data_IF_624799961634
#
_entry.id   IF_624799961634
#
_cell.length_a   1.000
_cell.length_b   1.000
_cell.length_c   1.000
_cell.angle_alpha   90.00
_cell.angle_beta   90.00
_cell.angle_gamma   90.00
#
_symmetry.space_group_name_H-M   'P 1'
#
loop_
_entity.id
_entity.type
_entity.pdbx_description
1 polymer ?
#
# COMPACT_ATOMS: atom_id res chain seq x y z
N UNK A 1 14.24 -10.80 -21.12
CA UNK A 1 15.42 -10.75 -20.04
C UNK A 1 15.28 -11.40 -18.63
N UNK A 2 15.75 -12.43 -18.25
CA UNK A 2 16.05 -13.63 -17.21
C UNK A 2 16.64 -13.18 -16.22
N UNK A 3 15.51 -13.96 -14.88
CA UNK A 3 16.35 -13.56 -13.31
C UNK A 3 16.04 -15.21 -13.22
N UNK A 4 17.52 -15.35 -12.58
CA UNK A 4 17.59 -16.75 -11.70
C UNK A 4 17.76 -16.48 -10.69
N UNK A 5 16.98 -17.69 -9.87
CA UNK A 5 16.90 -17.68 -7.92
C UNK A 5 17.69 -19.25 -7.91
N UNK A 6 18.86 -19.23 -7.25
CA UNK A 6 19.43 -20.25 -6.91
C UNK A 6 19.93 -20.47 -5.62
N UNK A 7 20.35 -21.53 -5.13
CA UNK A 7 21.15 -21.64 -3.42
C UNK A 7 20.22 -21.00 -2.31
N UNK A 8 18.62 -21.51 -2.94
CA UNK A 8 17.56 -21.41 -2.21
C UNK A 8 17.55 -21.67 -0.80
N UNK A 9 18.28 -21.17 0.54
CA UNK A 9 18.18 -21.46 1.85
C UNK A 9 16.57 -21.00 2.57
N UNK A 10 15.71 -22.47 2.67
CA UNK A 10 14.33 -22.01 3.17
C UNK A 10 14.18 -22.74 4.60
N UNK A 11 14.48 -22.19 5.80
CA UNK A 11 14.69 -22.53 7.40
C UNK A 11 13.58 -22.04 7.87
N UNK A 12 12.97 -22.60 9.61
CA UNK A 12 12.40 -22.25 9.98
C UNK A 12 13.00 -20.39 10.82
N UNK A 13 11.99 -19.74 9.91
CA UNK A 13 12.51 -18.24 10.75
C UNK A 13 13.08 -17.56 9.36
N UNK A 14 14.31 -17.97 8.50
CA UNK A 14 15.13 -17.44 7.88
C UNK A 14 14.86 -18.07 6.45
N UNK A 15 14.94 -17.51 5.33
CA UNK A 15 14.94 -17.44 3.76
C UNK A 15 15.69 -16.57 3.13
N UNK A 16 16.84 -17.31 2.41
CA UNK A 16 17.81 -16.56 1.54
C UNK A 16 17.30 -17.35 0.15
N UNK A 17 17.82 -16.50 -0.59
CA UNK A 17 18.11 -16.76 -2.12
C UNK A 17 19.24 -16.28 -2.82
N UNK A 18 20.47 -16.55 -3.73
CA UNK A 18 21.03 -15.83 -4.34
C UNK A 18 20.00 -15.79 -6.01
N UNK A 19 20.27 -14.26 -5.94
CA UNK A 19 19.66 -13.81 -7.61
C UNK A 19 20.77 -13.85 -8.28
N UNK A 20 20.72 -13.72 -9.88
CA UNK A 20 21.21 -12.82 -10.85
C UNK A 20 20.70 -12.65 -12.43
N UNK A 21 20.89 -12.12 -12.56
CA UNK A 21 20.58 -11.63 -14.50
C UNK A 21 21.44 -10.95 -14.97
N UNK A 22 21.50 -10.52 -16.14
CA UNK A 22 22.62 -9.80 -16.88
C UNK A 22 23.18 -8.30 -16.57
N UNK A 23 22.80 -7.87 -15.23
CA UNK A 23 23.18 -6.50 -15.22
C UNK A 23 23.50 -7.29 -13.83
N UNK A 24 22.40 -7.25 -12.70
CA UNK A 24 22.32 -7.57 -11.11
C UNK A 24 22.75 -8.45 -11.09
N UNK A 25 23.12 -8.87 -9.55
CA UNK A 25 23.18 -10.28 -9.03
C UNK A 25 23.96 -9.62 -7.24
N UNK A 26 23.16 -11.14 -6.68
CA UNK A 26 23.36 -10.61 -4.88
C UNK A 26 22.43 -11.89 -4.66
N UNK A 27 22.59 -11.41 -3.03
CA UNK A 27 21.48 -12.18 -2.05
C UNK A 27 20.16 -11.36 -1.90
N UNK A 28 18.67 -12.03 -1.94
CA UNK A 28 17.93 -11.76 -1.24
C UNK A 28 17.41 -12.39 0.18
N UNK A 29 17.45 -11.73 1.44
CA UNK A 29 16.98 -12.88 2.67
C UNK A 29 15.49 -11.54 2.85
N UNK A 30 15.19 -12.73 4.13
CA UNK A 30 13.47 -12.79 4.44
C UNK A 30 13.75 -13.24 6.10
N UNK A 31 14.17 -12.52 7.12
CA UNK A 31 13.97 -13.23 9.06
C UNK A 31 12.69 -12.70 9.36
N UNK A 32 11.64 -13.38 9.73
CA UNK A 32 10.57 -13.44 10.55
C UNK A 32 10.79 -13.77 12.07
N UNK A 33 10.26 -12.99 12.50
CA UNK A 33 10.46 -12.99 14.09
C UNK A 33 9.64 -14.08 14.81
N UNK A 34 8.85 -15.13 14.49
CA UNK A 34 8.65 -16.13 14.55
C UNK A 34 9.15 -17.52 13.64
N UNK A 35 9.79 -18.39 14.43
CA UNK A 35 10.47 -19.51 13.86
C UNK A 35 9.59 -20.61 13.20
N UNK A 36 8.75 -19.72 11.75
CA UNK A 36 7.69 -20.57 11.04
C UNK A 36 8.48 -21.43 10.22
N UNK A 37 7.74 -22.10 9.64
CA UNK A 37 8.20 -23.26 8.54
C UNK A 37 7.15 -22.99 7.24
N UNK A 38 7.86 -21.98 6.61
CA UNK A 38 7.49 -21.29 5.49
C UNK A 38 7.50 -22.64 4.05
N UNK A 39 6.16 -22.82 3.73
CA UNK A 39 6.38 -23.96 2.48
C UNK A 39 6.79 -23.01 1.14
N UNK A 40 7.33 -23.75 0.16
CA UNK A 40 8.08 -23.40 -0.83
C UNK A 40 7.10 -22.91 -1.58
N UNK A 41 5.76 -22.95 -1.92
CA UNK A 41 5.31 -21.36 -2.97
C UNK A 41 4.89 -20.49 -2.54
N UNK A 42 5.35 -20.48 -1.27
CA UNK A 42 4.79 -19.09 -0.65
C UNK A 42 6.44 -18.15 -0.38
N UNK A 43 7.26 -18.85 -0.65
CA UNK A 43 8.58 -18.49 -0.50
C UNK A 43 8.81 -17.90 -2.24
N UNK A 44 8.07 -18.93 -3.13
CA UNK A 44 8.29 -18.46 -4.66
C UNK A 44 6.78 -17.38 -5.06
N UNK A 45 6.22 -17.18 -4.55
CA UNK A 45 4.96 -16.14 -4.32
C UNK A 45 6.01 -15.00 -4.29
N UNK A 46 6.81 -15.16 -2.97
CA UNK A 46 7.30 -14.15 -2.40
C UNK A 46 8.83 -13.35 -3.38
N UNK A 47 9.28 -14.45 -4.12
CA UNK A 47 10.45 -13.98 -5.00
C UNK A 47 9.86 -13.78 -6.30
N UNK A 48 8.71 -14.45 -6.64
CA UNK A 48 7.81 -13.61 -7.75
C UNK A 48 7.77 -12.19 -7.65
N UNK A 49 7.14 -11.83 -6.48
CA UNK A 49 6.61 -10.60 -5.95
C UNK A 49 7.61 -9.63 -6.30
N UNK A 50 9.23 -9.83 -5.99
CA UNK A 50 10.32 -8.74 -6.24
C UNK A 50 10.27 -8.45 -7.97
N UNK A 51 9.48 -9.63 -8.90
CA UNK A 51 10.25 -9.49 -10.43
C UNK A 51 9.21 -8.68 -10.86
N UNK A 52 7.86 -8.29 -10.05
CA UNK A 52 7.01 -7.37 -10.93
C UNK A 52 6.41 -8.11 -11.69
N UNK A 53 6.02 -7.15 -13.15
CA UNK A 53 6.39 -7.83 -15.10
C UNK A 53 7.59 -7.15 -15.74
N UNK A 54 8.81 -7.01 -15.33
CA UNK A 54 10.00 -6.62 -15.30
C UNK A 54 10.86 -7.57 -16.24
N UNK A 55 10.57 -9.26 -15.96
CA UNK A 55 11.38 -9.82 -16.40
C UNK A 55 10.54 -11.08 -17.42
N UNK A 56 11.10 -11.37 -18.53
CA UNK A 56 10.16 -12.62 -19.35
C UNK A 56 10.32 -13.64 -18.78
N UNK A 57 11.67 -13.88 -18.21
CA UNK A 57 12.11 -15.57 -17.64
C UNK A 57 12.13 -15.29 -16.05
N UNK A 58 11.62 -16.19 -15.35
CA UNK A 58 11.61 -16.58 -13.91
C UNK A 58 12.34 -17.67 -13.78
N UNK A 59 13.61 -18.33 -13.38
CA UNK A 59 13.91 -19.32 -12.99
C UNK A 59 14.24 -19.59 -11.51
N UNK A 60 13.63 -20.68 -11.22
CA UNK A 60 13.82 -21.29 -9.61
C UNK A 60 14.18 -22.36 -8.92
N UNK A 61 15.59 -22.71 -8.22
CA UNK A 61 16.25 -23.87 -8.33
C UNK A 61 15.07 -24.81 -7.25
N UNK A 62 14.00 -24.66 -6.87
CA UNK A 62 12.97 -25.05 -6.30
C UNK A 62 11.95 -26.02 -6.95
N UNK A 63 11.65 -26.37 -5.88
CA UNK A 63 9.88 -27.35 -5.97
C UNK A 63 8.58 -26.53 -5.47
N UNK A 64 8.11 -26.16 -6.90
CA UNK A 64 6.80 -25.37 -7.22
C UNK A 64 5.41 -25.70 -7.15
N UNK A 65 4.41 -25.31 -6.51
CA UNK A 65 2.74 -26.58 -6.95
C UNK A 65 2.61 -26.21 -8.62
N UNK A 66 1.77 -26.79 -9.45
CA UNK A 66 1.14 -26.05 -10.56
C UNK A 66 0.58 -24.55 -10.80
N UNK A 67 0.08 -24.76 -9.10
CA UNK A 67 -1.18 -24.05 -8.93
C UNK A 67 -0.18 -22.57 -8.45
N UNK A 68 0.71 -22.30 -8.09
CA UNK A 68 1.17 -21.28 -7.56
C UNK A 68 2.17 -21.08 -9.28
N UNK A 69 3.09 -21.94 -9.77
CA UNK A 69 3.16 -21.93 -10.80
C UNK A 69 2.85 -20.62 -11.49
N UNK A 70 1.06 -21.52 -11.70
CA UNK A 70 0.42 -20.99 -13.25
C UNK A 70 0.47 -19.52 -12.33
N UNK A 71 -0.15 -19.07 -10.98
CA UNK A 71 -0.27 -18.00 -10.36
C UNK A 71 0.40 -16.36 -10.62
N UNK A 72 1.70 -17.02 -9.89
CA UNK A 72 3.19 -16.53 -10.47
C UNK A 72 2.93 -15.94 -12.25
N UNK A 73 3.01 -16.75 -12.88
CA UNK A 73 3.19 -16.44 -14.87
C UNK A 73 2.03 -15.38 -14.80
N UNK A 74 1.09 -15.62 -14.24
CA UNK A 74 -0.29 -14.78 -14.04
C UNK A 74 0.16 -13.16 -13.98
N UNK A 75 0.42 -13.31 -13.06
CA UNK A 75 0.79 -11.89 -12.45
C UNK A 75 1.91 -11.54 -12.83
N UNK A 76 3.70 -11.92 -12.92
CA UNK A 76 4.41 -11.40 -13.75
C UNK A 76 4.35 -11.18 -15.20
N UNK A 77 3.43 -12.11 -15.81
CA UNK A 77 4.05 -12.43 -17.00
C UNK A 77 4.66 -12.84 -17.68
N UNK A 78 6.11 -13.16 -17.22
CA UNK A 78 6.79 -13.90 -17.20
C UNK A 78 6.70 -15.55 -17.16
N UNK A 79 7.51 -16.37 -17.96
CA UNK A 79 7.39 -18.18 -18.11
C UNK A 79 8.34 -18.48 -16.51
N UNK A 80 7.94 -18.89 -16.20
CA UNK A 80 8.25 -19.42 -14.91
C UNK A 80 9.07 -21.30 -14.97
N UNK A 81 10.19 -21.35 -15.21
CA UNK A 81 11.30 -21.98 -14.92
C UNK A 81 11.45 -22.75 -13.56
N UNK A 82 10.42 -23.61 -13.04
CA UNK A 82 11.22 -24.39 -12.21
C UNK A 82 10.79 -26.21 -12.11
N UNK A 83 11.01 -26.98 -11.01
CA UNK A 83 10.83 -28.50 -10.63
C UNK A 83 9.03 -28.05 -10.36
N UNK A 84 8.30 -28.70 -10.98
CA UNK A 84 7.05 -28.80 -10.20
C UNK A 84 6.85 -30.49 -9.85
N UNK A 85 5.90 -29.98 -8.64
CA UNK A 85 5.24 -31.34 -8.35
C UNK A 85 3.97 -30.92 -7.74
N UNK A 86 3.71 -32.76 -7.62
CA UNK A 86 2.10 -33.10 -6.52
C UNK A 86 2.24 -32.41 -5.04
N UNK A 87 1.62 -31.27 -4.91
CA UNK A 87 1.01 -31.04 -3.82
C UNK A 87 2.50 -30.63 -2.69
N UNK A 88 2.49 -28.73 -2.35
CA UNK A 88 1.82 -28.78 -0.42
C UNK A 88 0.61 -27.78 -0.70
N UNK A 89 -0.37 -27.72 -1.24
CA UNK A 89 -1.58 -27.13 -1.46
C UNK A 89 -2.10 -27.70 0.19
N UNK A 90 -1.99 -26.27 0.90
CA UNK A 90 -2.55 -26.35 2.72
C UNK A 90 -3.99 -27.18 2.55
N UNK A 91 -3.93 -28.09 2.93
CA UNK A 91 -5.28 -29.20 3.77
C UNK A 91 -6.07 -28.30 4.69
N UNK A 92 -5.59 -27.27 5.29
CA UNK A 92 -6.39 -26.14 6.11
C UNK A 92 -7.77 -25.88 5.53
N UNK A 93 -8.40 -25.81 4.74
CA UNK A 93 -9.42 -25.93 4.18
C UNK A 93 -10.44 -26.30 5.33
N UNK A 94 -10.53 -25.95 6.62
CA UNK A 94 -11.33 -26.86 7.83
C UNK A 94 -11.91 -25.94 8.57
N UNK A 95 -11.58 -24.66 8.76
CA UNK A 95 -11.65 -23.67 9.83
C UNK A 95 -12.30 -22.42 8.99
N UNK A 96 -13.70 -22.26 8.59
CA UNK A 96 -14.33 -20.74 8.11
C UNK A 96 -14.11 -19.88 8.42
N UNK A 97 -12.81 -19.19 8.97
CA UNK A 97 -12.74 -17.66 9.53
C UNK A 97 -12.50 -16.83 8.34
N UNK A 98 -12.63 -16.01 8.19
CA UNK A 98 -12.00 -15.41 7.10
C UNK A 98 -11.14 -14.17 7.67
N UNK A 99 -10.27 -14.62 7.75
CA UNK A 99 -8.63 -14.49 8.61
C UNK A 99 -8.24 -13.36 7.82
N UNK A 100 -8.20 -12.15 8.28
CA UNK A 100 -7.27 -10.81 7.62
C UNK A 100 -6.28 -10.51 7.88
N UNK A 101 -4.86 -10.30 7.41
CA UNK A 101 -4.02 -9.59 7.82
C UNK A 101 -3.50 -8.23 6.66
N UNK A 102 -3.23 -7.23 7.85
CA UNK A 102 -3.17 -6.36 6.90
C UNK A 102 -1.19 -6.30 6.64
N UNK A 103 -0.58 -5.93 5.51
CA UNK A 103 0.85 -5.22 5.40
C UNK A 103 0.62 -3.63 6.21
N UNK A 104 1.54 -4.11 6.94
CA UNK A 104 1.03 -2.90 8.36
C UNK A 104 2.90 -2.34 8.33
N UNK A 105 2.43 -0.88 7.79
CA UNK A 105 3.76 0.08 8.07
C UNK A 105 3.05 0.86 9.45
N UNK A 106 2.18 1.18 9.68
CA UNK A 106 1.59 2.08 10.42
C UNK A 106 1.31 3.55 10.35
N UNK A 107 1.27 3.77 9.03
CA UNK A 107 1.27 5.52 8.13
C UNK A 107 0.01 5.32 8.90
N UNK A 108 -0.73 6.70 8.34
CA UNK A 108 -2.19 7.24 8.42
C UNK A 108 -3.32 6.63 7.28
N UNK A 109 -2.72 5.91 6.21
CA UNK A 109 -3.34 5.04 5.61
C UNK A 109 -3.75 3.81 6.41
N UNK A 110 -2.97 3.29 6.80
CA UNK A 110 -2.89 1.60 7.26
C UNK A 110 -3.98 2.28 8.41
N UNK A 111 -3.77 3.13 9.64
CA UNK A 111 -4.91 3.46 10.28
C UNK A 111 -6.15 3.40 10.23
N UNK A 112 -6.19 4.30 8.93
CA UNK A 112 -7.32 4.20 8.23
C UNK A 112 -8.39 3.21 7.68
N UNK A 113 -7.17 2.22 7.30
CA UNK A 113 -7.41 0.59 6.62
C UNK A 113 -8.10 -0.18 7.60
N UNK A 114 -7.50 -0.13 9.02
CA UNK A 114 -7.89 -1.03 10.04
C UNK A 114 -9.00 -0.30 10.73
N UNK A 115 -9.25 0.85 10.98
CA UNK A 115 -10.66 1.30 10.69
C UNK A 115 -11.38 0.92 10.12
N UNK A 116 -11.90 0.51 8.98
CA UNK A 116 -12.80 0.23 8.06
C UNK A 116 -12.41 -1.32 8.00
N UNK A 117 -12.02 -2.34 7.90
CA UNK A 117 -11.82 -3.28 8.18
C UNK A 117 -12.66 -3.98 9.34
N UNK A 118 -13.63 -4.95 9.05
CA UNK A 118 -14.30 -5.68 10.04
C UNK A 118 -13.51 -6.14 10.88
N UNK A 119 -13.64 -6.34 12.12
CA UNK A 119 -13.15 -7.57 13.36
C UNK A 119 -11.73 -7.72 13.31
N UNK A 120 -10.84 -8.74 14.42
CA UNK A 120 -9.62 -8.68 14.42
C UNK A 120 -8.73 -8.79 12.66
N UNK A 121 -7.85 -7.66 12.95
CA UNK A 121 -7.08 -8.25 11.99
C UNK A 121 -5.45 -8.66 12.34
N UNK A 122 -5.00 -9.35 11.98
CA UNK A 122 -3.58 -9.89 11.94
C UNK A 122 -2.74 -8.66 11.08
N UNK A 123 -1.44 -8.09 11.84
CA UNK A 123 -0.31 -6.82 11.57
C UNK A 123 0.94 -7.63 11.11
N UNK A 124 1.43 -7.42 9.98
CA UNK A 124 2.50 -7.83 9.37
C UNK A 124 3.51 -6.81 8.77
N UNK A 125 4.39 -6.51 9.00
CA UNK A 125 5.63 -5.36 9.34
C UNK A 125 6.58 -5.72 8.02
N UNK A 126 7.01 -5.30 7.23
CA UNK A 126 9.17 -4.84 6.70
C UNK A 126 9.66 -4.62 7.53
N UNK A 127 10.65 -4.79 7.76
CA UNK A 127 11.76 -3.78 8.46
C UNK A 127 12.99 -3.83 7.47
N UNK A 128 12.83 -2.89 6.89
CA UNK A 128 14.16 -2.66 5.61
C UNK A 128 15.43 -2.26 6.49
N UNK A 129 15.37 -2.53 7.74
CA UNK A 129 16.65 -1.95 8.03
C UNK A 129 16.91 -0.68 8.84
N UNK A 130 17.40 0.35 7.63
CA UNK A 130 17.77 1.89 7.97
C UNK A 130 16.87 2.40 8.19
N UNK A 131 15.83 1.86 6.81
CA UNK A 131 14.72 2.82 6.01
C UNK A 131 13.55 2.57 7.11
N UNK A 132 13.20 1.83 7.96
CA UNK A 132 12.64 1.38 8.99
C UNK A 132 12.93 1.50 10.26
N UNK A 133 13.92 1.68 10.93
CA UNK A 133 14.32 2.06 12.39
C UNK A 133 13.54 2.98 12.84
N UNK A 134 13.24 3.66 12.77
CA UNK A 134 12.28 4.81 13.34
C UNK A 134 10.46 4.47 13.56
N UNK A 135 10.65 2.86 12.70
CA UNK A 135 8.85 2.81 12.56
C UNK A 135 8.50 1.76 13.51
N UNK A 136 9.84 1.08 14.26
CA UNK A 136 9.51 -0.10 15.25
C UNK A 136 8.89 0.03 16.79
N UNK A 137 8.71 1.32 17.00
CA UNK A 137 7.71 2.33 17.82
C UNK A 137 6.39 2.07 17.32
N UNK A 138 6.04 2.13 16.74
CA UNK A 138 4.80 1.59 15.68
C UNK A 138 4.21 -0.08 15.61
N UNK A 139 5.63 -0.47 14.95
CA UNK A 139 5.70 -2.22 15.02
C UNK A 139 5.57 -2.79 16.35
N UNK A 140 5.86 -2.66 17.34
CA UNK A 140 5.84 -3.00 18.91
C UNK A 140 4.55 -2.89 19.65
N UNK A 141 3.63 -1.25 19.14
CA UNK A 141 2.84 -1.04 19.76
C UNK A 141 1.26 -1.71 19.29
N UNK A 142 1.65 -2.54 18.01
CA UNK A 142 0.68 -3.06 17.16
C UNK A 142 0.54 -3.89 17.30
N UNK A 143 1.61 -5.17 18.11
CA UNK A 143 2.13 -6.30 17.90
C UNK A 143 2.23 -7.07 16.97
N UNK A 144 2.82 -6.25 15.48
CA UNK A 144 2.80 -6.42 14.60
C UNK A 144 4.33 -7.69 14.48
N UNK A 145 4.11 -8.59 13.60
CA UNK A 145 5.11 -9.78 13.33
C UNK A 145 5.43 -8.85 12.07
N UNK A 146 7.47 -9.08 12.35
CA UNK A 146 7.92 -8.06 11.33
C UNK A 146 8.70 -9.40 10.55
N UNK A 147 9.23 -8.98 9.34
CA UNK A 147 9.80 -9.31 8.66
C UNK A 147 10.78 -8.86 8.08
N UNK A 148 12.36 -9.14 8.64
CA UNK A 148 13.32 -8.22 8.10
C UNK A 148 13.99 -8.61 6.78
N UNK A 149 14.41 -7.92 6.04
CA UNK A 149 14.69 -8.01 4.44
C UNK A 149 15.62 -6.91 4.32
N UNK A 150 16.55 -7.16 3.17
CA UNK A 150 17.68 -6.53 2.40
C UNK A 150 17.07 -6.22 1.15
N UNK A 151 15.48 -6.11 0.49
CA UNK A 151 14.84 -5.34 -0.30
C UNK A 151 15.27 -4.48 -0.81
N UNK A 152 15.87 -3.12 0.00
CA UNK A 152 16.41 -1.73 -0.29
C UNK A 152 17.69 -1.55 -0.73
N UNK A 153 18.46 -3.06 -0.42
CA UNK A 153 19.53 -2.92 -1.05
C UNK A 153 19.97 -3.40 -2.22
N UNK A 154 18.81 -4.26 -2.97
CA UNK A 154 18.74 -4.48 -4.09
C UNK A 154 18.04 -3.53 -5.06
N UNK A 155 17.91 -3.53 -6.15
CA UNK A 155 17.19 -2.89 -7.60
C UNK A 155 15.59 -3.28 -7.77
N UNK A 156 15.10 -4.24 -6.62
CA UNK A 156 13.86 -5.18 -6.90
C UNK A 156 13.04 -3.29 -6.70
N UNK A 157 13.22 -2.34 -5.40
CA UNK A 157 12.67 -1.21 -5.65
C UNK A 157 12.44 -0.71 -6.95
N UNK A 158 13.06 -0.80 -7.73
CA UNK A 158 12.82 0.34 -9.07
C UNK A 158 12.15 -0.70 -10.09
N UNK A 159 11.86 -2.05 -9.49
CA UNK A 159 11.00 -2.66 -10.36
C UNK A 159 9.52 -2.60 -10.28
N UNK A 160 9.23 -2.68 -8.98
CA UNK A 160 7.76 -3.39 -8.97
C UNK A 160 7.68 -2.45 -6.89
N UNK A 161 6.51 -2.28 -6.52
CA UNK A 161 6.11 -2.28 -5.24
C UNK A 161 5.37 -3.47 -4.67
N UNK A 162 5.49 -4.28 -5.68
CA UNK A 162 4.57 -5.70 -4.79
C UNK A 162 5.45 -6.38 -3.87
N UNK A 163 6.95 -5.91 -3.62
CA UNK A 163 7.63 -6.49 -2.35
C UNK A 163 6.78 -6.28 -0.54
N UNK A 164 5.78 -5.02 -0.68
CA UNK A 164 5.44 -4.72 0.44
C UNK A 164 4.12 -6.15 0.72
N UNK A 165 3.83 -6.64 -0.11
CA UNK A 165 2.87 -7.97 0.14
C UNK A 165 3.64 -9.09 1.04
N UNK A 166 5.46 -8.95 1.16
CA UNK A 166 5.90 -10.15 1.24
C UNK A 166 5.71 -10.76 2.43
N UNK A 167 5.76 -10.00 3.34
CA UNK A 167 5.55 -10.45 4.74
C UNK A 167 4.03 -11.02 4.81
N UNK A 168 3.10 -11.09 4.37
CA UNK A 168 1.85 -11.18 4.12
C UNK A 168 1.42 -12.65 3.70
N UNK A 169 2.35 -12.58 2.59
CA UNK A 169 2.86 -13.88 1.59
C UNK A 169 3.69 -14.72 2.88
N UNK A 170 4.83 -14.77 3.32
CA UNK A 170 5.13 -15.58 4.18
C UNK A 170 4.67 -15.97 5.51
N UNK A 171 3.70 -15.52 6.15
CA UNK A 171 2.94 -15.49 7.27
C UNK A 171 1.27 -16.09 6.89
N UNK A 172 0.99 -16.02 5.41
CA UNK A 172 -0.27 -16.27 5.15
C UNK A 172 -0.72 -18.15 5.88
N UNK A 173 0.00 -18.62 5.90
CA UNK A 173 -0.30 -19.78 6.65
C UNK A 173 -0.12 -19.85 8.33
N UNK A 174 0.82 -19.30 8.51
CA UNK A 174 0.64 -18.71 10.14
C UNK A 174 -0.58 -18.81 10.41
N UNK A 175 -1.00 -17.37 10.21
CA UNK A 175 -2.43 -16.67 10.39
C UNK A 175 -3.90 -17.91 9.40
N UNK A 176 -3.50 -18.35 8.71
CA UNK A 176 -4.49 -18.90 7.51
C UNK A 176 -5.25 -17.74 7.53
N UNK A 177 -4.01 -16.98 6.58
CA UNK A 177 -5.23 -15.50 6.09
C UNK A 177 -5.44 -16.17 4.94
N UNK A 178 -6.55 -15.47 4.97
CA UNK A 178 -7.58 -15.30 3.57
C UNK A 178 -7.72 -14.18 2.71
N UNK A 179 -7.85 -13.26 3.81
CA UNK A 179 -8.38 -11.53 3.03
C UNK A 179 -6.46 -10.86 3.45
N UNK A 180 -5.96 -10.04 2.45
CA UNK A 180 -4.35 -9.59 2.59
C UNK A 180 -5.49 -8.36 2.52
N UNK A 181 -4.73 -6.97 3.01
CA UNK A 181 -4.97 -5.83 2.92
C UNK A 181 -3.68 -4.84 3.31
N UNK A 182 -3.95 -3.90 1.97
CA UNK A 182 -2.60 -3.28 1.47
C UNK A 182 -2.83 -1.72 1.85
N UNK A 183 -3.81 -1.33 1.89
CA UNK A 183 -4.25 0.17 2.21
C UNK A 183 -4.36 0.68 0.88
N UNK A 184 -4.82 0.65 -0.41
CA UNK A 184 -4.86 1.53 -1.85
C UNK A 184 -5.77 2.44 -0.93
N UNK A 185 -5.39 3.56 -2.13
CA UNK A 185 -5.61 5.11 -2.18
C UNK A 185 -6.28 4.83 -3.61
N UNK A 186 -7.50 5.95 -3.75
CA UNK A 186 -8.00 6.72 -4.60
C UNK A 186 -7.15 7.56 -5.09
N UNK A 187 -7.00 7.59 -6.49
CA UNK A 187 -5.96 8.86 -7.20
C UNK A 187 -6.18 8.63 -8.22
N UNK A 188 -5.60 9.96 -9.20
CA UNK A 188 -5.88 9.83 -10.63
C UNK A 188 -5.26 8.55 -11.29
N UNK A 189 -4.42 7.79 -11.09
CA UNK A 189 -3.94 6.10 -11.33
C UNK A 189 -4.34 5.36 -11.32
N UNK A 190 -5.29 5.11 -9.90
CA UNK A 190 -6.06 4.54 -9.50
C UNK A 190 -7.52 4.14 -9.67
N UNK A 191 -8.32 5.02 -10.34
CA UNK A 191 -9.43 5.41 -10.24
C UNK A 191 -9.98 5.11 -11.90
N UNK A 192 -9.22 3.89 -12.71
CA UNK A 192 -9.95 2.98 -13.81
C UNK A 192 -9.48 1.61 -13.44
N UNK A 193 -8.85 1.10 -11.88
CA UNK A 193 -8.90 0.06 -11.62
C UNK A 193 -10.09 -0.84 -11.65
N UNK A 194 -9.82 -1.90 -12.40
CA UNK A 194 -10.86 -3.29 -12.46
C UNK A 194 -10.83 -3.73 -11.10
N UNK A 195 -12.28 -4.85 -11.07
CA UNK A 195 -12.00 -5.45 -9.81
C UNK A 195 -11.14 -6.23 -9.77
N UNK A 196 -10.49 -6.98 -10.74
CA UNK A 196 -9.44 -7.90 -10.77
C UNK A 196 -8.01 -7.05 -10.35
N UNK A 197 -7.68 -5.98 -10.43
CA UNK A 197 -6.70 -5.42 -10.50
C UNK A 197 -6.86 -4.74 -8.98
N UNK A 198 -8.18 -4.29 -8.50
CA UNK A 198 -8.33 -3.92 -7.14
C UNK A 198 -8.43 -5.28 -6.17
N UNK A 199 -8.18 -6.43 -6.04
CA UNK A 199 -8.49 -7.75 -5.58
C UNK A 199 -6.88 -8.04 -5.33
N UNK A 200 -6.07 -7.33 -6.99
CA UNK A 200 -5.22 -8.48 -6.48
C UNK A 200 -4.68 -10.11 -5.58
N UNK A 201 -5.12 -10.59 -6.16
CA UNK A 201 -5.07 -12.28 -5.66
C UNK A 201 -3.70 -12.89 -5.54
N UNK A 202 -2.61 -12.81 -5.01
CA UNK A 202 -1.52 -13.17 -4.24
C UNK A 202 -1.28 -14.77 -3.58
N UNK A 203 -1.04 -15.39 -3.68
CA UNK A 203 -0.26 -17.15 -2.91
C UNK A 203 -2.05 -17.54 -2.59
N UNK A 204 -3.16 -17.43 -3.42
CA UNK A 204 -4.66 -17.77 -3.15
C UNK A 204 -5.14 -16.91 -2.06
N UNK A 205 -4.15 -15.48 -1.22
CA UNK A 205 -5.51 -14.83 -0.82
C UNK A 205 -5.91 -13.78 -1.52
N UNK A 206 -7.48 -13.03 -0.97
CA UNK A 206 -8.00 -11.82 -1.76
C UNK A 206 -7.46 -10.67 -0.93
N UNK A 207 -7.03 -9.41 -1.84
CA UNK A 207 -6.77 -8.34 -0.99
C UNK A 207 -8.44 -8.03 -1.27
N UNK A 208 -8.46 -6.90 -0.08
CA UNK A 208 -9.64 -6.40 0.35
C UNK A 208 -10.00 -4.97 -0.08
N UNK A 209 -10.24 -4.16 -1.02
CA UNK A 209 -9.88 -2.64 -1.74
C UNK A 209 -10.52 -2.06 -1.14
N UNK A 210 -10.78 -2.40 0.30
CA UNK A 210 -12.51 -1.37 0.92
C UNK A 210 -11.89 -0.06 1.36
N UNK A 211 -9.93 0.44 0.86
CA UNK A 211 -9.43 1.55 1.33
C UNK A 211 -9.46 2.34 -0.32
N UNK A 212 -9.68 1.69 -1.10
CA UNK A 212 -9.15 2.36 -2.66
C UNK A 212 -10.24 3.19 -2.81
N UNK A 213 -11.92 2.83 -2.26
CA UNK A 213 -12.54 4.22 -2.21
C UNK A 213 -12.31 5.66 -1.75
N UNK A 214 -10.91 5.61 -1.17
CA UNK A 214 -10.76 7.28 -0.33
C UNK A 214 -9.58 7.30 -1.04
N UNK A 215 -9.86 9.29 -1.14
CA UNK A 215 -8.24 9.64 -1.16
C UNK A 215 -7.73 9.61 0.29
N UNK A 216 -5.90 9.89 -0.06
CA UNK A 216 -4.89 10.05 1.35
C UNK A 216 -5.95 11.18 2.18
N UNK A 217 -6.82 12.24 1.53
CA UNK A 217 -7.53 13.41 2.52
C UNK A 217 -8.90 12.46 3.26
N UNK A 218 -9.76 11.42 2.61
CA UNK A 218 -10.49 10.68 3.10
C UNK A 218 -10.00 9.65 4.59
N UNK A 219 -8.61 9.04 4.08
CA UNK A 219 -7.94 8.15 5.15
C UNK A 219 -7.51 8.81 6.10
N UNK A 220 -6.69 9.98 5.77
CA UNK A 220 -6.50 11.40 6.89
C UNK A 220 -8.20 11.77 7.72
N UNK A 221 -9.06 11.99 7.28
CA UNK A 221 -10.01 12.62 7.75
C UNK A 221 -10.61 11.48 8.88
N UNK A 222 -10.21 10.04 8.66
CA UNK A 222 -10.79 9.08 9.67
C UNK A 222 -9.66 8.69 10.77
N UNK A 223 -8.40 8.89 10.22
CA UNK A 223 -6.99 8.28 11.05
C UNK A 223 -7.64 9.77 12.48
N UNK A 224 -7.41 11.32 11.71
CA UNK A 224 -7.54 12.07 12.94
C UNK A 224 -8.74 12.13 13.35
N UNK A 225 -10.00 11.75 13.32
CA UNK A 225 -11.14 11.61 14.15
C UNK A 225 -10.92 10.09 14.98
N UNK A 226 -10.06 9.04 14.86
CA UNK A 226 -10.01 7.86 15.33
C UNK A 226 -8.95 7.75 16.22
N UNK A 227 -7.85 8.31 15.71
CA UNK A 227 -6.30 7.85 16.57
C UNK A 227 -5.54 8.95 16.68
N UNK A 228 -6.07 9.92 16.90
CA UNK A 228 -5.64 11.31 17.48
C UNK A 228 -3.89 11.00 18.39
N UNK A 229 -4.20 10.36 19.16
CA UNK A 229 -2.64 10.03 19.84
C UNK A 229 -1.92 9.44 19.14
N UNK A 230 -2.07 8.30 18.19
CA UNK A 230 -1.17 7.40 17.70
C UNK A 230 -1.04 8.97 16.05
N UNK A 231 -1.14 9.75 15.69
CA UNK A 231 -0.82 10.19 14.64
C UNK A 231 0.37 10.93 14.67
N UNK A 232 1.25 11.33 15.77
CA UNK A 232 2.48 11.76 15.26
C UNK A 232 3.84 10.48 15.33
N UNK A 233 3.23 9.45 15.72
CA UNK A 233 3.86 8.26 14.98
C UNK A 233 3.40 8.11 13.73
N UNK A 234 2.33 7.44 13.49
CA UNK A 234 1.77 7.44 12.32
C UNK A 234 2.19 8.13 10.89
N UNK A 235 2.58 9.53 11.28
CA UNK A 235 3.26 11.05 10.60
C UNK A 235 4.69 10.02 10.62
N UNK A 236 5.25 9.74 11.39
CA UNK A 236 6.86 8.75 11.21
C UNK A 236 6.63 7.24 10.46
N UNK A 237 5.88 6.83 10.53
CA UNK A 237 5.60 5.66 10.38
C UNK A 237 5.79 5.10 8.65
N UNK A 238 6.69 5.84 8.23
CA UNK A 238 7.14 5.65 6.60
C UNK A 238 8.82 6.10 6.41
N UNK A 239 8.84 4.82 5.54
CA UNK A 239 10.69 5.20 5.10
C UNK A 239 11.30 6.12 4.89
N UNK A 240 12.27 6.46 5.29
CA UNK A 240 13.43 7.57 5.13
C UNK A 240 13.53 7.82 3.85
N UNK A 241 13.61 7.26 2.94
CA UNK A 241 13.56 7.62 1.58
C UNK A 241 12.01 8.44 0.94
N UNK A 242 11.13 8.02 2.12
CA UNK A 242 9.89 8.40 1.17
C UNK A 242 9.45 10.16 1.85
N UNK A 243 10.17 10.93 1.97
CA UNK A 243 10.20 12.29 2.57
C UNK A 243 8.83 12.84 2.10
N UNK A 244 8.65 12.64 0.76
CA UNK A 244 7.20 13.38 0.39
C UNK A 244 6.06 12.65 0.74
N UNK A 245 6.03 11.25 1.25
CA UNK A 245 4.75 10.66 2.14
C UNK A 245 4.56 11.35 3.41
N UNK A 246 6.11 11.38 4.28
CA UNK A 246 5.90 12.05 5.32
C UNK A 246 5.65 13.02 5.39
N UNK A 247 5.74 14.67 4.53
CA UNK A 247 5.44 15.94 4.41
C UNK A 247 4.12 15.77 3.86
N UNK A 248 3.68 14.71 3.20
CA UNK A 248 1.89 14.56 2.77
C UNK A 248 1.19 14.82 3.71
N UNK A 249 1.34 13.77 4.85
CA UNK A 249 0.58 13.21 5.74
C UNK A 249 0.57 14.27 7.15
N UNK A 250 1.78 14.85 7.33
CA UNK A 250 2.23 16.27 8.19
C UNK A 250 0.89 17.21 7.79
N UNK A 251 1.21 17.45 6.60
CA UNK A 251 0.19 18.43 5.77
C UNK A 251 -1.32 18.21 5.82
N UNK A 252 -1.98 16.83 5.42
CA UNK A 252 -3.18 17.14 5.41
C UNK A 252 -3.51 16.86 6.85
N UNK A 253 -2.90 16.05 8.04
CA UNK A 253 -3.24 15.98 8.93
C UNK A 253 -3.48 17.53 9.77
N UNK A 254 -2.52 18.22 9.59
CA UNK A 254 -2.51 19.68 10.30
C UNK A 254 -3.63 20.52 9.38
N UNK A 255 -4.09 20.14 8.46
CA UNK A 255 -5.42 20.76 7.63
C UNK A 255 -6.82 19.75 8.49
N UNK A 256 -6.81 19.09 8.25
CA UNK A 256 -7.86 18.64 8.80
C UNK A 256 -8.24 19.25 10.39
N UNK A 257 -7.31 18.47 11.49
CA UNK A 257 -7.07 19.04 12.46
C UNK A 257 -7.64 21.09 12.90
N UNK A 258 -7.26 21.53 12.10
CA UNK A 258 -7.56 23.15 11.77
C UNK A 258 -9.24 23.32 11.31
N UNK A 259 -9.42 22.56 10.52
CA UNK A 259 -10.13 22.53 9.45
C UNK A 259 -11.39 22.15 10.57
N UNK A 260 -11.43 20.87 11.10
CA UNK A 260 -12.35 20.58 12.34
C UNK A 260 -12.35 20.68 13.92
N UNK A 261 -11.28 21.88 13.90
CA UNK A 261 -10.68 22.13 15.36
C UNK A 261 -10.84 21.00 16.49
N UNK A 262 -10.31 20.10 15.84
CA UNK A 262 -9.93 18.47 16.55
C UNK A 262 -9.39 18.82 17.85
N UNK A 263 -8.27 20.08 17.95
CA UNK A 263 -7.33 19.91 18.96
C UNK A 263 -6.34 19.16 19.32
N UNK A 264 -5.65 18.37 18.24
CA UNK A 264 -4.89 17.25 18.06
C UNK A 264 -3.42 17.76 18.63
N UNK A 265 -2.72 16.68 19.32
CA UNK A 265 -1.35 17.09 20.16
C UNK A 265 -0.57 16.85 18.93
N UNK A 266 -0.12 17.07 18.01
CA UNK A 266 0.64 17.24 17.32
C UNK A 266 1.84 18.08 17.46
N UNK A 267 2.76 16.98 17.28
CA UNK A 267 4.26 17.60 17.33
C UNK A 267 4.77 19.17 16.14
N UNK A 268 5.19 19.87 17.04
CA UNK A 268 5.24 21.42 16.01
C UNK A 268 6.15 21.22 15.40
N UNK A 269 7.14 20.27 15.07
CA UNK A 269 8.13 19.98 14.28
C UNK A 269 7.94 20.62 12.63
N UNK A 270 9.22 21.36 12.18
CA UNK A 270 9.25 21.93 11.07
C UNK A 270 9.05 21.13 9.63
N UNK A 271 7.79 21.82 9.06
CA UNK A 271 7.65 20.51 7.91
C UNK A 271 9.11 20.82 7.14
N UNK A 272 9.41 19.55 6.17
CA UNK A 272 10.56 20.12 4.69
C UNK A 272 9.92 19.69 3.75
N UNK A 273 10.32 20.77 2.84
CA UNK A 273 9.88 20.94 1.65
C UNK A 273 10.24 19.44 0.79
N UNK A 274 9.49 18.98 0.06
CA UNK A 274 10.35 17.79 -0.62
C UNK A 274 11.59 17.82 -2.14
N UNK A 275 10.78 19.31 -2.84
CA UNK A 275 11.45 20.12 -3.39
C UNK A 275 11.34 19.15 -5.26
N UNK A 276 9.87 18.32 -4.96
CA UNK A 276 9.82 17.55 -5.91
C UNK A 276 8.56 19.14 -6.83
N UNK A 277 9.28 19.08 -8.03
CA UNK A 277 8.51 19.96 -9.29
C UNK A 277 7.21 19.77 -9.89
N UNK A 278 6.14 20.43 -10.27
CA UNK A 278 5.07 19.43 -10.68
C UNK A 278 5.39 19.20 -11.97
N UNK A 279 4.21 18.24 -12.18
CA UNK A 279 4.21 17.42 -13.12
C UNK A 279 5.09 16.21 -13.48
N UNK A 280 6.18 16.19 -12.19
CA UNK A 280 7.06 15.10 -11.69
C UNK A 280 6.27 13.82 -11.31
N UNK A 281 5.14 14.03 -10.07
CA UNK A 281 4.15 13.25 -9.58
C UNK A 281 2.55 13.81 -9.66
N UNK A 282 2.01 13.17 -10.95
CA UNK A 282 0.42 13.07 -10.60
C UNK A 282 -0.54 12.96 -9.44
N UNK A 283 0.07 11.99 -8.52
CA UNK A 283 -0.28 11.89 -7.79
C UNK A 283 0.09 12.95 -6.50
N UNK A 284 0.91 13.67 -6.16
CA UNK A 284 1.35 14.49 -5.71
C UNK A 284 0.89 15.71 -5.90
N UNK A 285 1.18 15.96 -7.65
CA UNK A 285 -0.31 17.56 -7.62
C UNK A 285 -1.83 16.86 -7.55
N UNK A 286 -1.86 15.91 -7.73
CA UNK A 286 -3.42 15.96 -7.51
C UNK A 286 -3.37 16.29 -6.23
N UNK A 287 -2.47 16.33 -4.79
CA UNK A 287 -2.75 16.12 -3.64
C UNK A 287 -2.64 17.70 -2.96
N UNK A 288 -1.74 18.59 -4.07
CA UNK A 288 -1.32 19.82 -4.04
C UNK A 288 -1.93 20.64 -4.34
N UNK A 289 -3.52 20.26 -5.07
CA UNK A 289 -4.60 20.77 -5.75
C UNK A 289 -5.67 21.31 -3.86
N UNK A 290 -5.79 20.36 -3.42
CA UNK A 290 -6.53 20.39 -2.42
C UNK A 290 -5.78 20.84 -1.05
N UNK A 291 -4.69 20.92 -0.73
CA UNK A 291 -3.24 21.86 -0.12
C UNK A 291 -3.67 23.30 -0.04
N UNK A 292 -3.35 23.18 -1.71
CA UNK A 292 -3.66 24.78 -2.06
C UNK A 292 -5.27 25.64 -1.72
N UNK A 293 -6.05 24.90 -2.14
CA UNK A 293 -7.24 24.78 -1.58
C UNK A 293 -7.58 26.01 -0.28
N UNK A 294 -6.88 25.21 0.13
CA UNK A 294 -7.07 25.10 2.26
C UNK A 294 -6.01 25.83 3.01
N UNK A 295 -4.97 26.02 2.34
CA UNK A 295 -3.69 26.39 2.75
C UNK A 295 -3.28 27.42 2.18
N UNK A 296 -3.37 27.56 0.60
CA UNK A 296 -2.85 28.72 -0.06
C UNK A 296 -1.58 28.07 -0.84
N UNK A 297 -0.83 28.73 -1.85
CA UNK A 297 0.44 28.59 -2.21
C UNK A 297 2.06 27.93 -1.78
N UNK A 298 1.76 29.02 -0.81
CA UNK A 298 3.17 28.79 0.09
C UNK A 298 3.48 27.54 1.19
N UNK A 299 2.21 27.16 1.40
CA UNK A 299 2.55 26.09 2.00
C UNK A 299 1.63 24.51 1.09
N UNK A 300 1.13 24.58 -0.12
CA UNK A 300 1.37 23.28 -0.93
C UNK A 300 2.64 23.23 -1.81
N UNK A 301 3.47 24.57 -1.42
CA UNK A 301 4.63 24.03 -2.24
C UNK A 301 5.76 23.21 -1.36
N UNK A 302 5.31 22.82 0.18
CA UNK A 302 5.97 21.91 0.68
C UNK A 302 6.02 20.77 0.38
N UNK A 303 4.86 20.35 -0.59
CA UNK A 303 4.35 19.12 -1.18
C UNK A 303 4.89 19.25 -2.72
N UNK A 304 4.69 20.15 -3.86
CA UNK A 304 4.95 20.47 -4.72
C UNK A 304 5.57 21.77 -5.35
N UNK A 305 6.93 21.87 -5.64
CA UNK A 305 7.60 23.41 -6.14
C UNK A 305 6.86 23.58 -7.70
N UNK A 306 6.78 24.98 -7.81
CA UNK A 306 6.52 25.27 -9.29
C UNK A 306 5.11 25.03 -9.86
N UNK A 307 4.39 25.25 -8.82
CA UNK A 307 2.58 24.90 -9.08
C UNK A 307 2.25 25.90 -10.44
N UNK A 308 1.41 25.81 -11.47
CA UNK A 308 0.98 26.46 -12.41
C UNK A 308 0.13 27.62 -12.12
N UNK A 309 -0.40 29.04 -12.67
CA UNK A 309 -1.16 29.84 -11.71
C UNK A 309 -2.93 29.19 -12.54
N UNK A 310 -2.38 28.04 -13.42
CA UNK A 310 -3.80 27.57 -14.13
C UNK A 310 -4.26 26.54 -12.95
N UNK A 311 -3.51 26.14 -11.92
CA UNK A 311 -3.92 25.21 -10.53
C UNK A 311 -4.89 26.08 -10.34
N UNK A 312 -4.65 27.33 -9.63
CA UNK A 312 -5.54 27.79 -9.04
C UNK A 312 -6.79 28.23 -9.68
N UNK A 313 -6.53 28.74 -10.72
CA UNK A 313 -7.81 28.71 -11.63
C UNK A 313 -9.06 27.54 -11.21
N UNK A 314 -7.84 26.50 -11.48
CA UNK A 314 -9.08 24.62 -11.50
C UNK A 314 -9.68 24.54 -9.79
N UNK A 315 -8.53 25.04 -8.56
CA UNK A 315 -9.62 24.97 -7.51
C UNK A 315 -10.35 26.18 -7.24
N UNK A 316 -10.29 27.17 -7.84
CA UNK A 316 -11.51 28.10 -8.01
C UNK A 316 -12.94 27.89 -8.37
N UNK A 317 -12.90 27.52 -9.73
CA UNK A 317 -13.66 26.51 -10.65
C UNK A 317 -14.93 25.57 -10.16
N UNK A 318 -13.72 24.86 -9.79
CA UNK A 318 -14.53 23.38 -9.32
C UNK A 318 -14.38 23.10 -7.81
N UNK A 319 -15.84 22.47 -8.02
CA UNK A 319 -15.64 21.89 -5.96
C UNK A 319 -14.87 20.50 -5.51
N UNK A 320 -13.97 20.22 -4.71
CA UNK A 320 -13.01 19.54 -4.69
C UNK A 320 -13.79 18.56 -3.39
N UNK A 321 -14.57 18.59 -3.08
CA UNK A 321 -15.70 17.76 -2.06
C UNK A 321 -15.60 16.02 -2.71
N UNK A 322 -14.92 15.41 -3.69
CA UNK A 322 -14.41 14.60 -3.63
C UNK A 322 -13.12 14.14 -3.01
N UNK A 323 -12.33 14.91 -2.26
CA UNK A 323 -11.36 14.32 -1.71
C UNK A 323 -11.43 13.74 -0.45
N UNK A 324 -12.60 14.49 0.22
CA UNK A 324 -13.25 14.04 1.35
C UNK A 324 -14.42 12.94 1.81
N UNK A 325 -14.59 12.49 0.14
CA UNK A 325 -15.76 11.33 0.08
C UNK A 325 -15.15 10.13 -0.08
N UNK A 326 -16.00 9.10 -0.34
CA UNK A 326 -15.88 7.70 -0.88
C UNK A 326 -16.41 7.60 -2.26
N UNK A 327 -15.43 7.35 -3.33
CA UNK A 327 -15.79 6.40 -4.15
C UNK A 327 -16.98 5.02 -4.73
N UNK A 328 -17.86 5.07 -4.71
CA UNK A 328 -18.69 4.03 -4.40
C UNK A 328 -18.74 2.64 -5.40
N UNK A 329 -18.02 2.83 -6.27
CA UNK A 329 -17.81 2.02 -7.74
C UNK A 329 -16.98 0.54 -6.96
N UNK A 330 -16.03 0.89 -5.83
CA UNK A 330 -15.26 -0.11 -5.29
C UNK A 330 -16.22 -1.00 -4.32
N UNK A 331 -17.60 -0.60 -3.72
CA UNK A 331 -18.26 -0.93 -3.05
C UNK A 331 -18.91 -2.64 -4.20
N UNK A 332 -19.08 -2.62 -5.39
CA UNK A 332 -19.56 -3.83 -6.09
C UNK A 332 -18.20 -4.72 -5.92
N UNK A 333 -16.93 -4.88 -5.53
CA UNK A 333 -15.87 -5.56 -5.04
C UNK A 333 -15.73 -6.43 -3.92
N UNK A 334 -16.65 -5.73 -3.34
CA UNK A 334 -16.30 -6.45 -1.81
C UNK A 334 -17.51 -7.48 -1.21
N UNK A 335 -17.23 -8.38 -0.50
CA UNK A 335 -18.01 -9.42 -0.04
C UNK A 335 -19.52 -8.53 0.77
N UNK A 336 -20.62 -8.93 1.23
CA UNK A 336 -21.99 -7.87 1.63
C UNK A 336 -21.34 -7.56 3.06
N UNK A 337 -21.14 -7.84 3.91
CA UNK A 337 -20.51 -8.06 4.95
C UNK A 337 -19.72 -6.83 5.30
N UNK A 338 -18.41 -6.87 4.67
CA UNK A 338 -17.21 -6.02 4.89
C UNK A 338 -18.24 -4.42 4.24
N UNK A 339 -18.64 -4.61 2.57
CA UNK A 339 -19.63 -3.37 2.13
C UNK A 339 -20.58 -2.78 3.27
N UNK A 340 -20.92 -3.32 3.72
CA UNK A 340 -22.15 -2.95 5.20
C UNK A 340 -21.34 -2.40 6.08
N UNK A 341 -20.25 -3.07 6.85
CA UNK A 341 -19.24 -2.67 7.81
C UNK A 341 -18.50 -1.33 7.32
N UNK A 342 -18.66 -1.10 6.11
CA UNK A 342 -17.71 -0.33 5.32
C UNK A 342 -18.72 0.85 5.44
N UNK A 343 -19.57 0.95 4.82
CA UNK A 343 -20.85 1.69 4.92
C UNK A 343 -21.23 2.74 5.90
N UNK A 344 -21.10 1.67 7.31
CA UNK A 344 -21.48 2.14 8.56
C UNK A 344 -20.25 3.03 8.92
N UNK A 345 -19.26 2.71 8.77
CA UNK A 345 -17.88 3.20 9.63
C UNK A 345 -17.45 5.04 8.87
N UNK A 346 -18.25 4.58 7.05
CA UNK A 346 -17.77 5.76 6.26
C UNK A 346 -19.23 6.88 6.96
N UNK A 347 -20.43 6.54 7.06
CA UNK A 347 -21.47 7.50 8.07
C UNK A 347 -21.55 7.84 8.95
N UNK A 348 -20.50 6.97 10.08
CA UNK A 348 -19.91 7.14 11.40
C UNK A 348 -19.01 8.57 11.14
N UNK A 349 -18.11 8.45 10.65
CA UNK A 349 -16.81 9.33 10.03
C UNK A 349 -17.22 10.65 9.43
N UNK A 350 -18.42 10.57 8.85
CA UNK A 350 -19.22 11.92 8.41
C UNK A 350 -18.49 11.66 6.66
N UNK A 351 -18.43 10.98 6.34
CA UNK A 351 -17.68 10.44 5.01
C UNK A 351 -18.81 9.93 4.13
N UNK A 352 -19.23 11.32 3.12
CA UNK A 352 -20.01 10.82 2.19
C UNK A 352 -19.65 9.98 1.22
N UNK A 353 -20.55 9.40 0.07
CA UNK A 353 -20.30 9.01 -1.37
C UNK A 353 -20.39 9.81 -2.04
N UNK A 354 -19.49 9.67 -3.12
CA UNK A 354 -19.20 10.24 -4.23
C UNK A 354 -21.02 10.74 -5.36
N UNK A 355 -21.11 11.97 -5.02
CA UNK A 355 -22.40 12.68 -5.78
C UNK A 355 -21.98 12.73 -7.72
N UNK A 356 -22.88 12.53 -8.23
CA UNK A 356 -22.56 12.79 -9.84
C UNK A 356 -21.78 14.28 -10.20
N UNK A 357 -21.81 15.16 -9.45
CA UNK A 357 -20.87 16.61 -9.57
C UNK A 357 -19.60 15.92 -9.00
N UNK A 358 -19.11 15.15 -8.14
CA UNK A 358 -18.06 14.90 -7.27
C UNK A 358 -16.94 14.21 -8.83
N UNK A 359 -17.72 13.14 -9.16
CA UNK A 359 -17.29 12.69 -10.64
C UNK A 359 -16.59 13.36 -11.07
N UNK A 360 -17.41 14.10 -11.92
CA UNK A 360 -17.66 15.23 -13.21
C UNK A 360 -16.44 15.94 -12.70
N UNK A 361 -16.18 16.47 -11.52
CA UNK A 361 -14.65 17.42 -10.77
C UNK A 361 -13.76 16.26 -10.71
N UNK A 362 -13.64 15.27 -10.53
CA UNK A 362 -12.63 14.38 -10.30
C UNK A 362 -12.02 14.27 -11.76
N UNK A 363 -12.88 14.39 -12.76
CA UNK A 363 -12.43 13.66 -14.00
C UNK A 363 -11.86 14.71 -14.73
N UNK A 364 -12.36 15.80 -14.73
CA UNK A 364 -11.86 17.27 -15.25
C UNK A 364 -10.50 17.48 -13.85
N UNK A 365 -10.14 17.02 -13.11
CA UNK A 365 -8.99 17.32 -12.95
C UNK A 365 -8.02 16.72 -12.82
N UNK A 366 -8.58 15.36 -13.24
CA UNK A 366 -7.42 14.53 -13.91
C UNK A 366 -6.79 14.69 -15.07
N UNK A 367 -8.08 15.05 -16.02
CA UNK A 367 -7.61 15.65 -17.09
C UNK A 367 -6.76 16.82 -17.22
N UNK A 368 -7.08 17.69 -16.76
CA UNK A 368 -6.24 18.76 -16.44
C UNK A 368 -4.72 18.61 -16.47
N UNK A 369 -4.11 17.56 -15.20
CA UNK A 369 -3.27 17.24 -15.02
C UNK A 369 -2.51 16.49 -15.61
N UNK A 370 -2.87 15.65 -16.31
CA UNK A 370 -2.37 14.94 -17.78
C UNK A 370 -1.79 16.14 -18.31
N UNK A 371 -2.76 17.43 -19.01
CA UNK A 371 -2.41 17.64 -20.40
C UNK A 371 -0.71 19.03 -19.33
N UNK A 372 -0.77 19.09 -18.14
CA UNK A 372 0.09 19.73 -17.61
C UNK A 372 1.71 18.60 -17.51
N UNK A 373 1.79 17.39 -17.65
CA UNK A 373 3.02 16.90 -17.85
C UNK A 373 3.45 16.98 -19.22
N UNK A 374 4.95 17.23 -19.54
CA UNK A 374 6.15 17.17 -20.25
C UNK A 374 6.08 15.29 -20.65
#
# INVERSE_FOLDING_TARGET
MKITFDDIINQQGFIQAHYYDDVHMGDIRFEMADPIDVRNDLVAEALGALCGQYYDEIEMAFKVSTKTKTEIEKRTGATLICSTGLRFWNLNKMISNEVKTINFNGDVANLSALTLTPGETNKVSLDFGKESIHMYDMFDRWNSRIVKTNVMDTHFPEITSDYYAIGTILYKDYFNTSYMITGLQLDPMTANMTKIEAEQAIAGMVNLPHTLGLTAVGHTKIACQRWGDELNEAIRAVRTSQQEVLTQQHLLVEIENDLKRLGLPLDKKPIQPTGISWGHSMKLDFLALYILKHRGREYAAYLVQNIPEAAEQWIANYRLDFYERYYPGVLTYMPEEVKNYVLQQLERYEIALYSEADWQAFIKIRENLRQTRQ
#
